data_IF_908837494683
#
_entry.id   IF_908837494683
#
_cell.length_a   1.000
_cell.length_b   1.000
_cell.length_c   1.000
_cell.angle_alpha   90.00
_cell.angle_beta   90.00
_cell.angle_gamma   90.00
#
_symmetry.space_group_name_H-M   'P 1'
#
loop_
_entity.id
_entity.type
_entity.pdbx_description
1 polymer ?
#
# COMPACT_ATOMS: atom_id res chain seq x y z
N UNK A 1 1.32 19.67 -5.96
CA UNK A 1 0.64 19.74 -5.40
C UNK A 1 -0.37 18.00 -4.75
N UNK A 2 -0.50 17.83 -3.76
CA UNK A 2 -0.94 16.32 -3.34
C UNK A 2 -1.69 16.08 -3.26
N UNK A 3 -1.66 14.65 -3.92
CA UNK A 3 -3.05 13.82 -4.53
C UNK A 3 -2.89 12.49 -4.29
N UNK A 4 -4.44 12.32 -3.28
CA UNK A 4 -4.00 10.79 -2.92
C UNK A 4 -5.15 10.13 -3.46
N UNK A 5 -5.07 9.18 -4.12
CA UNK A 5 -6.18 8.45 -5.02
C UNK A 5 -6.32 6.75 -3.87
N UNK A 6 -7.90 6.54 -4.27
CA UNK A 6 -7.92 4.64 -3.95
C UNK A 6 -8.98 4.28 -4.92
N UNK A 7 -8.47 2.93 -5.12
CA UNK A 7 -9.57 2.11 -6.23
C UNK A 7 -10.11 1.39 -5.19
N UNK A 8 -11.48 0.97 -4.96
CA UNK A 8 -12.42 0.12 -4.76
C UNK A 8 -12.98 -0.72 -5.81
N UNK A 9 -12.65 -2.06 -6.38
CA UNK A 9 -13.23 -2.56 -7.54
C UNK A 9 -12.93 -1.98 -8.40
N UNK A 10 -13.33 -1.21 -9.58
CA UNK A 10 -13.55 -1.14 -10.90
C UNK A 10 -13.37 0.83 -10.16
N UNK A 11 -13.42 1.41 -9.33
CA UNK A 11 -13.97 2.68 -8.90
C UNK A 11 -12.78 3.15 -8.37
N UNK A 12 -11.97 4.50 -9.28
CA UNK A 12 -11.08 5.15 -8.29
C UNK A 12 -11.99 6.42 -7.80
N UNK A 13 -10.90 6.45 -6.54
CA UNK A 13 -12.14 7.64 -5.37
C UNK A 13 -10.47 8.53 -5.15
N UNK A 14 -11.10 9.95 -5.22
CA UNK A 14 -10.14 10.83 -4.21
C UNK A 14 -11.20 11.64 -2.95
N UNK A 15 -10.28 10.51 -2.23
CA UNK A 15 -11.53 10.95 -1.02
C UNK A 15 -10.36 12.32 -0.21
N UNK A 16 -11.57 12.91 0.38
CA UNK A 16 -11.30 14.00 1.50
C UNK A 16 -9.76 13.77 2.91
N UNK A 17 -8.89 13.95 2.54
CA UNK A 17 -8.10 14.02 3.26
C UNK A 17 -8.42 14.87 4.94
N UNK A 18 -8.50 14.77 5.84
CA UNK A 18 -8.64 15.18 7.40
C UNK A 18 -7.32 15.82 8.19
N UNK A 19 -6.22 14.69 7.56
CA UNK A 19 -4.79 14.76 8.41
C UNK A 19 -3.75 15.21 7.21
N UNK A 20 -2.43 15.22 8.23
CA UNK A 20 -1.21 14.81 7.49
C UNK A 20 -1.36 13.67 6.79
N UNK A 21 -0.73 13.47 5.81
CA UNK A 21 -0.25 12.26 5.08
C UNK A 21 1.12 11.93 5.86
N UNK A 22 1.30 10.85 6.39
CA UNK A 22 2.55 10.06 6.72
C UNK A 22 3.16 9.17 5.65
N UNK A 23 4.20 9.05 4.99
CA UNK A 23 4.75 8.09 4.10
C UNK A 23 6.12 7.61 4.76
N UNK A 24 6.28 6.60 5.44
CA UNK A 24 7.85 6.32 5.96
C UNK A 24 8.50 5.11 5.36
N UNK A 25 9.58 5.45 4.85
CA UNK A 25 10.51 4.22 4.29
C UNK A 25 11.78 3.97 5.38
N UNK A 26 12.50 2.47 5.09
CA UNK A 26 12.96 2.43 5.34
C UNK A 26 13.92 1.08 4.59
N UNK A 27 15.34 1.41 4.57
CA UNK A 27 16.41 0.83 3.73
C UNK A 27 16.54 -0.55 4.04
N UNK A 28 16.16 -1.25 5.30
CA UNK A 28 15.97 -2.99 5.67
C UNK A 28 14.69 -2.81 6.44
N UNK A 29 14.31 -4.09 6.35
CA UNK A 29 13.01 -4.84 7.03
C UNK A 29 11.79 -4.33 7.61
N UNK A 30 11.62 -3.60 6.82
CA UNK A 30 10.25 -3.05 6.98
C UNK A 30 9.35 -2.15 5.20
N UNK A 31 8.85 -3.22 4.81
CA UNK A 31 7.99 -2.00 3.91
C UNK A 31 7.53 -0.78 3.74
N UNK A 32 7.66 0.24 2.66
CA UNK A 32 7.10 1.55 2.93
C UNK A 32 5.85 1.14 3.26
N UNK A 33 5.08 2.36 4.35
CA UNK A 33 4.41 2.63 5.10
C UNK A 33 3.45 4.07 4.79
N UNK A 34 2.03 3.59 4.47
CA UNK A 34 1.57 5.19 4.49
C UNK A 34 0.62 5.15 4.84
N UNK A 35 0.50 6.45 5.77
CA UNK A 35 -0.56 5.99 6.79
C UNK A 35 -1.25 7.53 6.49
N UNK A 36 -3.15 7.60 6.89
CA UNK A 36 -3.40 8.82 6.45
C UNK A 36 -4.99 8.29 7.12
N UNK A 37 -5.37 10.28 7.37
CA UNK A 37 -6.93 9.95 7.66
C UNK A 37 -7.61 10.35 6.58
N UNK A 38 -9.06 10.17 6.63
CA UNK A 38 -9.81 10.24 5.57
C UNK A 38 -11.07 10.80 6.59
N UNK A 39 -12.04 11.93 5.69
CA UNK A 39 -13.55 11.75 6.08
C UNK A 39 -14.77 10.43 5.09
N UNK A 40 -15.40 9.73 6.05
CA UNK A 40 -16.19 8.64 5.74
C UNK A 40 -17.12 9.54 5.43
N UNK A 41 -17.62 9.27 3.94
CA UNK A 41 -19.31 9.51 3.54
C UNK A 41 -19.89 7.80 2.74
N UNK A 42 -21.10 8.30 2.30
CA UNK A 42 -21.78 7.39 1.71
C UNK A 42 -21.25 6.63 0.59
N UNK A 43 -20.34 7.72 -0.09
CA UNK A 43 -19.91 7.02 -1.33
C UNK A 43 -18.59 6.57 -1.20
N UNK A 44 -17.72 6.79 -0.15
CA UNK A 44 -16.54 6.43 -0.12
C UNK A 44 -16.38 4.75 0.57
N UNK A 45 -15.69 3.80 -0.58
CA UNK A 45 -15.46 2.71 0.26
C UNK A 45 -14.31 2.29 0.09
N UNK A 46 -13.68 1.94 1.25
CA UNK A 46 -12.31 1.54 1.61
C UNK A 46 -12.20 -0.26 2.07
N UNK A 47 -11.16 -0.86 1.68
CA UNK A 47 -11.34 -2.05 2.03
C UNK A 47 -9.96 -3.04 1.76
N UNK A 48 -9.71 -3.96 2.87
CA UNK A 48 -8.06 -4.58 2.93
C UNK A 48 -7.94 -4.92 1.31
N UNK A 49 -6.83 -4.82 0.89
CA UNK A 49 -6.23 -4.66 -0.52
C UNK A 49 -6.70 -4.18 -1.30
N UNK A 50 -7.13 -2.78 -1.30
CA UNK A 50 -7.88 -1.59 -2.28
C UNK A 50 -6.29 -1.20 -2.41
N UNK A 51 -6.37 -0.77 -3.81
CA UNK A 51 -5.02 0.31 -4.49
C UNK A 51 -4.88 1.32 -3.69
N UNK A 52 -3.95 2.41 -3.29
CA UNK A 52 -3.53 3.65 -2.89
C UNK A 52 -2.62 4.18 -3.60
N UNK A 53 -2.47 5.27 -4.13
CA UNK A 53 -1.89 6.16 -4.86
C UNK A 53 -1.40 7.40 -4.46
N UNK A 54 -0.32 8.20 -4.09
CA UNK A 54 0.56 9.14 -3.75
C UNK A 54 1.22 9.84 -4.49
N UNK A 55 0.77 10.67 -4.69
CA UNK A 55 0.96 12.09 -5.90
C UNK A 55 1.41 12.96 -5.73
N UNK A 56 2.67 14.15 -5.94
CA UNK A 56 3.14 15.35 -6.23
C UNK A 56 2.80 15.89 -7.72
N UNK A 57 1.87 16.43 -8.06
CA UNK A 57 1.55 16.54 -9.53
C UNK A 57 2.31 15.74 -10.34
N UNK A 58 2.71 15.38 -10.54
CA UNK A 58 3.31 14.20 -11.93
C UNK A 58 4.35 13.11 -11.21
N UNK A 59 4.64 13.55 -9.49
CA UNK A 59 5.27 12.27 -9.27
C UNK A 59 4.83 11.82 -8.50
N UNK A 60 5.00 10.07 -8.92
CA UNK A 60 4.09 9.11 -8.19
C UNK A 60 5.47 8.78 -6.52
N UNK A 61 4.50 9.33 -5.85
CA UNK A 61 5.22 9.11 -4.53
C UNK A 61 5.19 8.19 -3.71
N UNK A 62 4.22 7.48 -3.68
CA UNK A 62 3.79 6.09 -3.03
C UNK A 62 2.64 5.28 -4.10
N UNK A 63 2.69 3.52 -4.12
CA UNK A 63 1.85 2.68 -4.65
C UNK A 63 2.21 1.38 -3.85
N UNK A 64 0.72 1.44 -3.27
CA UNK A 64 0.47 -0.02 -2.32
C UNK A 64 -1.37 -0.44 -2.36
N UNK A 65 -1.31 -1.39 -1.25
CA UNK A 65 -1.96 -1.80 -1.14
C UNK A 65 -2.80 -1.40 0.41
N UNK A 66 -3.99 -0.90 0.88
CA UNK A 66 -4.74 -1.08 1.94
C UNK A 66 -4.28 -1.84 2.72
N UNK A 67 -3.77 -2.29 3.95
CA UNK A 67 -3.74 -3.08 4.92
C UNK A 67 -4.46 -3.26 6.06
N UNK A 68 -4.95 -1.45 6.83
CA UNK A 68 -6.09 -1.55 7.63
C UNK A 68 -6.74 -0.27 7.36
N UNK A 69 -8.18 -0.42 7.86
CA UNK A 69 -8.81 0.52 8.38
C UNK A 69 -9.99 0.37 9.19
N UNK A 70 -9.20 1.95 9.80
CA UNK A 70 -9.75 2.16 11.26
C UNK A 70 -10.97 2.89 11.13
N UNK A 71 -12.29 2.62 11.30
CA UNK A 71 -13.53 3.72 11.65
C UNK A 71 -13.25 4.34 13.13
N UNK A 72 -12.87 5.69 13.41
CA UNK A 72 -13.05 6.55 14.18
C UNK A 72 -14.24 6.90 15.03
N UNK A 73 -14.71 7.74 15.55
CA UNK A 73 -15.64 8.79 15.84
C UNK A 73 -15.76 10.09 14.68
N UNK A 74 -16.44 10.91 14.61
CA UNK A 74 -16.90 11.76 13.82
C UNK A 74 -16.68 11.54 11.87
N UNK A 75 -17.32 10.42 11.61
CA UNK A 75 -16.81 9.78 10.07
C UNK A 75 -15.33 9.78 9.89
N UNK A 76 -14.37 9.86 10.97
CA UNK A 76 -13.16 9.86 10.60
C UNK A 76 -12.68 8.09 10.18
N UNK A 77 -12.16 7.78 9.28
CA UNK A 77 -11.05 6.94 8.85
C UNK A 77 -9.98 6.90 8.64
N UNK A 78 -9.18 6.09 9.47
CA UNK A 78 -7.59 6.04 9.73
C UNK A 78 -7.40 5.08 9.06
N UNK A 79 -6.34 4.96 7.20
CA UNK A 79 -6.07 4.08 6.67
C UNK A 79 -4.48 3.85 7.15
N UNK A 80 -3.67 2.64 6.77
CA UNK A 80 -3.02 1.79 6.86
C UNK A 80 -2.26 1.73 5.41
N UNK A 81 -1.41 1.87 4.92
CA UNK A 81 -1.46 0.73 3.09
C UNK A 81 0.52 0.66 3.34
N UNK A 82 0.80 -0.59 2.68
CA UNK A 82 1.75 -0.98 2.26
C UNK A 82 2.13 -1.25 0.68
N UNK A 83 3.58 -0.63 0.87
CA UNK A 83 4.04 -1.04 -0.76
C UNK A 83 3.90 -2.50 -1.09
N UNK A 84 4.27 -3.18 -2.48
CA UNK A 84 4.45 -4.18 -2.34
C UNK A 84 5.83 -5.06 -1.60
N UNK A 85 6.11 -4.42 -0.87
CA UNK A 85 7.50 -5.29 -0.18
C UNK A 85 6.92 -5.91 0.81
N UNK A 86 5.80 -5.77 1.47
CA UNK A 86 4.95 -6.43 2.28
C UNK A 86 4.60 -7.92 2.12
N UNK A 87 4.75 -8.31 0.95
CA UNK A 87 4.49 -9.76 0.83
C UNK A 87 5.81 -10.45 0.75
N UNK A 88 7.02 -10.13 0.95
CA UNK A 88 8.10 -10.33 1.52
C UNK A 88 8.14 -10.35 2.52
N UNK A 89 7.13 -10.17 3.47
CA UNK A 89 6.91 -10.62 5.24
C UNK A 89 6.31 -12.09 5.34
N UNK A 90 6.00 -12.25 3.96
CA UNK A 90 5.00 -13.91 4.14
C UNK A 90 6.25 -15.03 4.94
N UNK A 91 5.53 -15.73 5.64
CA UNK A 91 6.40 -16.85 5.53
C UNK A 91 6.05 -18.23 4.70
N UNK A 92 7.16 -18.99 4.27
CA UNK A 92 7.32 -19.84 3.07
C UNK A 92 8.25 -20.85 3.13
N UNK A 93 8.50 -21.64 2.37
CA UNK A 93 10.01 -22.34 2.37
C UNK A 93 9.89 -23.03 0.96
N UNK A 94 10.92 -22.19 0.10
CA UNK A 94 11.63 -22.43 -0.72
C UNK A 94 12.58 -23.74 -1.01
N UNK A 95 12.68 -24.23 -2.37
CA UNK A 95 13.46 -25.27 -2.18
C UNK A 95 13.66 -25.40 -3.61
N UNK A 96 15.52 -24.70 -3.23
CA UNK A 96 16.41 -24.15 -4.99
C UNK A 96 17.36 -25.20 -4.90
N UNK A 97 17.99 -25.81 -6.26
CA UNK A 97 19.13 -26.77 -6.37
C UNK A 97 19.91 -26.46 -7.75
N UNK A 98 21.51 -25.32 -7.64
CA UNK A 98 21.73 -25.25 -8.92
C UNK A 98 21.47 -23.78 -9.36
N UNK A 99 21.02 -22.92 -8.59
CA UNK A 99 20.77 -21.40 -9.06
C UNK A 99 21.60 -20.34 -8.46
N UNK A 100 21.61 -19.63 -9.07
CA UNK A 100 22.66 -18.39 -8.20
C UNK A 100 21.35 -17.22 -7.69
N UNK A 101 22.06 -16.74 -7.05
CA UNK A 101 21.46 -15.80 -6.10
C UNK A 101 20.49 -14.89 -6.65
N UNK A 102 20.67 -14.20 -7.95
CA UNK A 102 20.13 -13.61 -8.39
C UNK A 102 18.62 -14.28 -9.22
N UNK A 103 18.81 -15.17 -9.10
CA UNK A 103 17.86 -16.18 -9.88
C UNK A 103 16.92 -16.70 -8.77
N UNK A 104 17.54 -16.85 -7.89
CA UNK A 104 16.48 -17.13 -6.20
C UNK A 104 15.84 -15.35 -6.28
N UNK A 105 16.47 -14.60 -5.82
CA UNK A 105 16.00 -13.39 -6.32
C UNK A 105 14.44 -12.96 -7.08
N UNK A 106 14.83 -13.22 -8.08
CA UNK A 106 13.99 -13.06 -9.30
C UNK A 106 12.64 -14.03 -8.65
N UNK A 107 13.31 -15.37 -9.17
CA UNK A 107 11.82 -15.88 -8.77
C UNK A 107 11.37 -15.67 -7.27
N UNK A 108 11.47 -15.03 -6.28
CA UNK A 108 11.37 -15.31 -5.26
C UNK A 108 10.09 -13.45 -5.60
N UNK A 109 10.72 -12.71 -5.72
CA UNK A 109 9.59 -11.71 -6.20
C UNK A 109 8.14 -11.69 -7.85
N UNK A 110 8.74 -13.10 -8.63
CA UNK A 110 7.70 -13.44 -9.27
C UNK A 110 6.56 -13.89 -8.47
N UNK A 111 6.91 -14.94 -7.61
CA UNK A 111 5.91 -16.15 -7.12
C UNK A 111 5.57 -15.12 -5.78
N UNK A 112 6.35 -13.62 -5.58
CA UNK A 112 5.26 -12.84 -5.17
C UNK A 112 4.37 -11.63 -5.68
N UNK A 113 4.29 -11.69 -6.89
CA UNK A 113 3.75 -10.72 -7.69
C UNK A 113 3.96 -9.14 -7.79
N UNK A 114 5.69 -9.35 -7.26
CA UNK A 114 6.66 -7.54 -7.55
C UNK A 114 6.79 -7.76 -8.79
N UNK A 115 6.00 -5.96 -9.04
CA UNK A 115 6.53 -5.40 -10.37
C UNK A 115 7.74 -4.84 -10.37
#
# INVERSE_FOLDING_TARGET
MIQLFTQYKQKIMQPVLLDEITWETSRKGSPGELTFTVLGDYYLTLAHGDAVWLMDDKDKLFFGSIYTVSHGGDSKIKVTAYDQLRQLKNTDVFIYKNKRADQVIRMVADDMGLK
#
